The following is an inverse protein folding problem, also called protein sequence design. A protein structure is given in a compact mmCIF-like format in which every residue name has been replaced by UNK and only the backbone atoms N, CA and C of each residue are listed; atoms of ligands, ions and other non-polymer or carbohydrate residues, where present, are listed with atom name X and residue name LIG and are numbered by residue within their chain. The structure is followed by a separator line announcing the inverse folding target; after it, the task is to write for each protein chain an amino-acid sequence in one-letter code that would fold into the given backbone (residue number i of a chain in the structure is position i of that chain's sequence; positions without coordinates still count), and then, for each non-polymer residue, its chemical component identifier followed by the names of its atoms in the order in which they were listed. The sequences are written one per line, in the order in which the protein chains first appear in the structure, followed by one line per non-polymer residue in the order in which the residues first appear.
data_IF_103925739586
#
_entry.id   IF_103925739586
#
_cell.length_a   1.000
_cell.length_b   1.000
_cell.length_c   1.000
_cell.angle_alpha   90.00
_cell.angle_beta   90.00
_cell.angle_gamma   90.00
#
_symmetry.space_group_name_H-M   'P 1'
#
loop_
_entity.id
_entity.type
_entity.pdbx_description
1 polymer ?
#
# COMPACT_ATOMS: atom_id res chain seq x y z
N UNK A 1 -2.96 6.32 -24.39
CA UNK A 1 -2.96 5.01 -23.17
C UNK A 1 -1.25 5.24 -22.98
N UNK A 2 -0.86 6.05 -21.61
CA UNK A 2 0.28 6.52 -21.69
C UNK A 2 1.66 4.84 -21.48
N UNK A 3 2.58 5.39 -22.08
CA UNK A 3 3.83 4.49 -21.21
C UNK A 3 3.79 4.08 -20.21
N UNK A 4 3.18 5.01 -19.23
CA UNK A 4 3.06 4.44 -18.23
C UNK A 4 2.33 3.67 -17.13
N UNK A 5 1.22 3.79 -17.49
CA UNK A 5 0.12 2.63 -17.59
C UNK A 5 0.63 1.16 -17.42
N UNK A 6 1.33 1.01 -18.36
CA UNK A 6 1.54 -0.72 -18.41
C UNK A 6 2.51 -0.77 -17.00
N UNK A 7 2.97 -0.09 -17.00
CA UNK A 7 4.61 0.19 -15.40
C UNK A 7 3.63 -0.24 -13.88
N UNK A 8 2.78 0.78 -14.06
CA UNK A 8 1.81 0.41 -12.81
C UNK A 8 1.06 -1.32 -12.71
N UNK A 9 0.48 -1.14 -13.91
CA UNK A 9 -0.33 -2.29 -13.84
C UNK A 9 0.49 -3.63 -13.64
N UNK A 10 2.02 -3.59 -13.96
CA UNK A 10 2.40 -4.36 -14.03
C UNK A 10 3.50 -4.33 -12.10
N UNK A 11 3.83 -3.06 -11.41
CA UNK A 11 4.03 -3.15 -10.13
C UNK A 11 2.61 -3.41 -9.02
N UNK A 12 1.59 -3.27 -9.73
CA UNK A 12 0.32 -3.56 -9.31
C UNK A 12 0.00 -5.10 -8.64
N UNK A 13 0.54 -6.14 -9.57
CA UNK A 13 0.24 -7.65 -10.21
C UNK A 13 1.11 -8.08 -8.88
N UNK A 14 2.82 -7.26 -9.04
CA UNK A 14 3.28 -7.68 -7.95
C UNK A 14 3.07 -7.55 -6.98
N UNK A 15 2.51 -6.86 -6.91
CA UNK A 15 2.35 -6.20 -5.48
C UNK A 15 1.08 -6.89 -4.77
N UNK A 16 0.23 -7.29 -5.69
CA UNK A 16 -0.85 -8.24 -5.24
C UNK A 16 -0.55 -9.76 -4.79
N UNK A 17 0.54 -10.21 -5.34
CA UNK A 17 1.11 -11.39 -5.44
C UNK A 17 2.28 -11.11 -4.21
N UNK A 18 3.11 -10.10 -3.74
CA UNK A 18 3.72 -10.20 -2.65
C UNK A 18 2.84 -10.06 -1.67
N UNK A 19 1.74 -9.71 -1.47
CA UNK A 19 0.62 -9.82 -0.55
C UNK A 19 0.32 -11.14 0.07
N UNK A 20 0.31 -11.29 -1.29
CA UNK A 20 -0.68 -13.04 -1.50
C UNK A 20 0.56 -13.96 -0.52
N UNK A 21 1.52 -14.07 -0.98
CA UNK A 21 2.82 -14.76 -0.05
C UNK A 21 3.02 -14.37 1.28
N UNK A 22 2.65 -12.85 1.68
CA UNK A 22 2.78 -12.65 2.94
C UNK A 22 2.07 -13.34 3.76
N UNK A 23 0.44 -13.22 2.81
CA UNK A 23 -0.97 -13.73 4.25
C UNK A 23 -0.38 -15.27 3.83
N UNK A 24 0.06 -16.26 2.90
CA UNK A 24 0.55 -17.22 3.18
C UNK A 24 1.24 -17.54 3.85
N UNK A 25 2.42 -17.48 4.08
CA UNK A 25 3.58 -16.79 5.30
C UNK A 25 3.53 -16.89 6.73
N UNK A 26 1.76 -15.74 6.63
CA UNK A 26 1.16 -15.60 8.17
C UNK A 26 0.22 -16.59 8.71
N UNK A 27 -0.09 -17.71 7.15
CA UNK A 27 -0.71 -18.15 7.77
C UNK A 27 -0.31 -19.94 7.84
N UNK A 28 0.64 -19.83 7.27
CA UNK A 28 1.83 -21.06 7.30
C UNK A 28 2.65 -21.12 8.86
N UNK A 29 2.85 -20.12 9.62
CA UNK A 29 3.76 -20.25 10.71
C UNK A 29 5.29 -19.92 9.74
N UNK A 30 5.74 -19.83 9.03
CA UNK A 30 6.93 -20.19 8.34
C UNK A 30 7.84 -19.33 9.00
N UNK A 31 9.16 -20.06 9.74
CA UNK A 31 10.23 -18.55 10.06
C UNK A 31 11.16 -17.57 9.69
N UNK A 32 10.48 -17.47 8.23
CA UNK A 32 11.30 -16.58 7.35
C UNK A 32 11.10 -15.41 8.13
N UNK A 33 12.68 -14.54 8.04
CA UNK A 33 12.29 -12.87 9.05
C UNK A 33 11.82 -12.27 7.54
N UNK A 34 10.90 -11.32 7.85
CA UNK A 34 10.18 -10.59 6.49
C UNK A 34 11.14 -9.36 6.91
N UNK A 35 12.07 -8.96 5.46
CA UNK A 35 12.65 -7.50 5.49
C UNK A 35 11.91 -6.12 5.30
N UNK A 36 12.46 -4.96 5.57
CA UNK A 36 11.85 -4.05 4.86
C UNK A 36 11.21 -3.84 3.00
N UNK A 37 12.31 -4.45 2.83
CA UNK A 37 12.15 -4.22 1.07
C UNK A 37 11.22 -5.51 0.75
N UNK A 38 11.24 -6.61 1.29
CA UNK A 38 10.06 -7.38 1.43
C UNK A 38 8.42 -7.33 1.55
N UNK A 39 8.48 -6.42 2.50
CA UNK A 39 6.86 -5.55 2.47
C UNK A 39 6.19 -5.00 1.57
N UNK A 40 5.04 -5.23 0.91
CA UNK A 40 4.63 -5.08 -0.37
C UNK A 40 4.02 -3.80 -0.50
N UNK A 41 4.98 -2.77 -0.25
CA UNK A 41 4.89 -1.05 -0.09
C UNK A 41 3.57 -0.73 -1.31
N UNK A 42 3.00 -0.14 -0.97
CA UNK A 42 2.28 0.77 -2.74
C UNK A 42 2.76 1.59 -2.94
N UNK A 43 3.62 1.35 -3.38
CA UNK A 43 4.60 2.36 -4.63
C UNK A 43 4.88 1.55 -5.77
N UNK A 44 5.47 1.90 -6.90
CA UNK A 44 6.18 1.01 -8.04
C UNK A 44 7.06 0.50 -7.96
N UNK A 45 8.08 1.30 -7.01
CA UNK A 45 9.26 0.82 -6.55
C UNK A 45 9.83 0.17 -5.22
N UNK A 46 10.40 -0.89 -4.85
CA UNK A 46 10.14 -0.86 -3.36
C UNK A 46 11.12 -0.25 -2.92
N UNK A 47 10.43 0.44 -1.44
CA UNK A 47 11.38 1.66 -1.12
C UNK A 47 12.53 0.90 -0.11
N UNK A 48 13.68 1.70 -0.22
CA UNK A 48 14.68 1.20 1.01
C UNK A 48 14.91 1.22 2.12
N UNK A 49 14.42 2.32 2.30
CA UNK A 49 13.88 3.19 3.83
C UNK A 49 12.80 3.99 3.93
N UNK A 50 12.22 4.39 4.70
CA UNK A 50 11.17 4.98 4.89
C UNK A 50 10.71 6.20 4.52
N UNK A 51 11.78 7.03 4.31
CA UNK A 51 11.76 8.71 3.46
C UNK A 51 11.87 8.38 2.03
N UNK A 52 11.80 7.41 1.59
CA UNK A 52 11.49 7.13 0.14
C UNK A 52 9.89 6.59 -0.14
N UNK A 53 9.55 6.26 1.11
CA UNK A 53 7.79 6.30 0.74
C UNK A 53 6.70 7.98 0.64
N UNK A 54 7.03 8.39 -0.53
CA UNK A 54 6.74 9.26 -0.62
C UNK A 54 5.14 9.48 -0.90
N UNK A 55 4.07 11.13 -0.58
CA UNK A 55 2.82 10.83 -0.31
C UNK A 55 2.66 10.65 -2.01
N UNK A 56 3.45 11.43 -2.91
CA UNK A 56 2.81 11.61 -4.05
C UNK A 56 3.31 10.00 -4.86
N UNK A 57 4.23 9.38 -4.73
CA UNK A 57 4.67 7.72 -5.15
C UNK A 57 2.84 7.08 -4.61
N UNK A 58 2.62 7.14 -3.09
CA UNK A 58 2.11 6.04 -2.64
C UNK A 58 0.25 6.57 -3.69
N UNK A 59 -0.04 8.00 -3.98
CA UNK A 59 -1.06 8.45 -4.30
C UNK A 59 -1.21 8.40 -6.05
N UNK A 60 0.12 8.24 -6.59
CA UNK A 60 0.45 7.84 -7.98
C UNK A 60 -0.10 6.34 -7.96
N UNK A 61 0.45 5.48 -7.41
CA UNK A 61 0.39 4.15 -7.54
C UNK A 61 -1.10 3.85 -7.40
N UNK A 62 -1.70 4.32 -5.86
CA UNK A 62 -3.22 3.54 -5.32
C UNK A 62 -4.02 4.15 -6.42
N UNK A 63 -4.13 5.79 -6.58
CA UNK A 63 -4.76 6.25 -7.51
C UNK A 63 -4.92 5.88 -9.47
N UNK A 64 -4.21 5.00 -10.01
CA UNK A 64 -3.66 4.81 -10.98
C UNK A 64 -4.99 4.30 -11.52
N UNK A 65 -5.70 4.08 -12.66
CA UNK A 65 -6.40 3.40 -13.47
C UNK A 65 -6.12 2.43 -13.78
N UNK A 66 -4.70 2.30 -14.19
CA UNK A 66 -4.13 1.17 -14.68
C UNK A 66 -4.43 -0.29 -14.35
N UNK A 67 -4.58 -0.31 -12.94
CA UNK A 67 -4.85 -1.62 -12.27
C UNK A 67 -6.16 -1.95 -12.00
N UNK A 68 -7.65 -0.84 -11.92
CA UNK A 68 -8.65 -1.10 -11.38
C UNK A 68 -9.16 -0.26 -12.54
N UNK A 69 -9.67 -0.54 -14.16
CA UNK A 69 -10.39 1.02 -14.61
C UNK A 69 -11.82 0.99 -14.29
N UNK A 70 -12.49 1.94 -14.03
CA UNK A 70 -13.98 1.90 -13.93
C UNK A 70 -14.35 2.12 -12.16
N UNK A 71 -13.31 1.38 -11.56
CA UNK A 71 -13.24 1.97 -10.03
C UNK A 71 -13.44 3.09 -9.46
N UNK A 72 -13.82 3.99 -8.47
CA UNK A 72 -14.06 5.12 -8.18
C UNK A 72 -12.53 5.34 -7.24
N UNK A 73 -11.71 6.25 -7.40
CA UNK A 73 -10.49 6.69 -6.51
C UNK A 73 -10.65 6.06 -4.82
N UNK A 74 -12.12 7.05 -4.56
CA UNK A 74 -12.36 6.70 -3.13
C UNK A 74 -12.59 5.03 -2.59
N UNK A 75 -13.18 3.89 -3.54
CA UNK A 75 -12.87 2.66 -3.35
C UNK A 75 -11.77 2.02 -3.18
N UNK A 76 -10.42 2.77 -4.26
CA UNK A 76 -9.50 2.00 -4.10
C UNK A 76 -8.75 1.88 -3.23
N UNK A 77 -8.96 3.80 -2.40
CA UNK A 77 -8.42 4.16 -1.23
C UNK A 77 -8.84 3.31 -0.23
N UNK A 78 -10.24 3.06 -0.02
CA UNK A 78 -10.85 2.21 1.21
C UNK A 78 -10.05 0.75 1.45
N UNK A 79 -9.96 0.17 0.17
CA UNK A 79 -9.89 -0.86 -0.23
C UNK A 79 -8.24 -1.46 0.20
N UNK A 80 -7.32 -0.46 -0.02
CA UNK A 80 -5.88 -0.41 0.81
C UNK A 80 -5.86 0.23 1.87
N UNK A 81 -6.59 1.17 2.82
CA UNK A 81 -6.38 1.17 4.17
C UNK A 81 -7.33 -0.10 4.58
N UNK A 82 -8.18 -0.84 4.96
CA UNK A 82 -8.23 -2.20 4.85
C UNK A 82 -7.22 -2.85 4.81
N UNK A 83 -6.02 -2.37 4.15
CA UNK A 83 -4.99 -4.12 4.03
C UNK A 83 -4.09 -3.08 4.55
N UNK A 84 -3.91 -1.96 4.73
CA UNK A 84 -3.00 -1.54 5.55
C UNK A 84 -3.09 -1.18 7.13
N UNK A 85 -4.24 -1.72 7.74
CA UNK A 85 -5.25 -1.49 8.87
C UNK A 85 -4.11 -1.85 10.16
N UNK A 86 -3.90 -1.33 11.14
CA UNK A 86 -2.82 -1.87 11.93
C UNK A 86 -3.03 -2.69 12.47
N UNK A 87 -4.07 -3.66 12.73
CA UNK A 87 -4.53 -4.94 12.93
C UNK A 87 -3.94 -5.45 11.97
N UNK A 88 -4.52 -5.72 10.93
CA UNK A 88 -3.25 -6.66 9.71
C UNK A 88 -1.86 -6.44 9.72
N UNK A 89 -1.62 -5.24 9.88
CA UNK A 89 -0.05 -4.92 9.87
C UNK A 89 0.54 -5.20 10.68
N UNK A 90 -0.29 -5.44 12.11
CA UNK A 90 0.68 -5.81 13.32
C UNK A 90 1.46 -7.17 13.33
N UNK A 91 0.86 -7.78 12.53
CA UNK A 91 0.96 -9.17 11.89
C UNK A 91 2.34 -9.49 11.22
N UNK A 92 2.52 -8.34 10.22
CA UNK A 92 3.13 -8.40 9.37
C UNK A 92 5.01 -7.87 10.09
N UNK A 93 4.23 -7.18 11.05
CA UNK A 93 5.66 -6.27 11.77
C UNK A 93 6.11 -7.14 12.43
N UNK A 94 4.94 -8.02 13.01
CA UNK A 94 5.46 -9.05 13.70
C UNK A 94 6.84 -10.22 13.46
N UNK A 95 6.42 -10.40 12.36
CA UNK A 95 7.50 -11.09 11.34
C UNK A 95 8.51 -10.31 10.70
N UNK A 96 8.42 -9.56 10.62
CA UNK A 96 9.70 -8.52 10.37
C UNK A 96 10.90 -8.78 11.67
N UNK A 97 12.22 -8.70 10.77
CA UNK A 97 13.29 -9.05 11.70
C UNK A 97 13.22 -7.61 12.72
N UNK A 98 13.55 -8.10 14.14
CA UNK A 98 13.47 -6.80 14.77
C UNK A 98 14.43 -5.33 15.15
N UNK A 99 15.11 -5.42 14.03
CA UNK A 99 16.09 -4.39 13.52
C UNK A 99 15.48 -3.03 12.50
N UNK A 100 14.68 -4.03 12.35
CA UNK A 100 14.03 -3.20 10.68
C UNK A 100 12.05 -2.81 11.25
N UNK A 101 11.97 -3.82 12.05
CA UNK A 101 10.27 -3.89 12.81
C UNK A 101 9.91 -2.42 13.00
N UNK A 102 10.94 -0.82 13.84
CA UNK A 102 10.61 0.28 13.89
C UNK A 102 10.18 0.61 12.66
N UNK A 103 11.31 0.96 11.68
CA UNK A 103 11.44 1.40 10.08
C UNK A 103 9.92 1.06 9.61
N UNK A 104 9.79 -0.29 9.89
CA UNK A 104 8.58 -0.78 8.86
C UNK A 104 7.06 -0.10 9.65
N UNK A 105 7.07 -0.21 11.20
CA UNK A 105 5.90 0.09 11.26
C UNK A 105 5.91 2.31 11.51
N UNK A 106 7.05 2.62 11.52
CA UNK A 106 6.92 4.18 11.05
C UNK A 106 6.30 4.45 9.54
N UNK A 107 6.64 3.96 8.31
CA UNK A 107 7.28 3.63 7.30
C UNK A 107 5.60 3.30 6.92
N UNK A 108 4.68 2.31 7.52
CA UNK A 108 3.60 2.29 7.72
C UNK A 108 2.45 2.97 8.23
N UNK A 109 2.75 3.99 9.10
CA UNK A 109 2.12 4.70 9.58
C UNK A 109 2.06 6.20 8.39
N UNK A 110 2.96 6.60 7.72
CA UNK A 110 3.06 7.64 6.71
C UNK A 110 2.40 6.58 5.46
N UNK A 111 2.20 5.45 5.51
CA UNK A 111 1.23 5.24 4.57
C UNK A 111 -0.39 5.64 4.73
N UNK A 112 -0.23 4.41 5.73
CA UNK A 112 -1.98 4.91 6.31
C UNK A 112 -2.54 6.55 6.38
N UNK A 113 -1.37 7.34 7.01
CA UNK A 113 -1.81 8.51 7.34
C UNK A 113 -1.98 9.42 5.81
N UNK A 114 -1.60 8.67 4.75
CA UNK A 114 -1.42 9.52 3.69
C UNK A 114 -2.58 8.94 2.73
N UNK A 115 -3.16 7.69 2.84
CA UNK A 115 -4.08 7.03 2.27
C UNK A 115 -5.33 7.85 3.44
N UNK A 116 -5.75 7.92 4.59
CA UNK A 116 -6.24 8.82 5.24
C UNK A 116 -6.75 10.07 4.44
N UNK A 117 -5.20 10.90 4.22
CA UNK A 117 -5.76 12.35 3.34
C UNK A 117 -6.29 12.34 2.50
N UNK A 118 -5.63 11.07 0.98
CA UNK A 118 -6.60 11.10 -0.03
C UNK A 118 -8.05 10.81 0.60
N UNK A 119 -8.24 9.98 1.78
CA UNK A 119 -9.68 9.68 1.62
C UNK A 119 -10.76 10.77 2.07
N UNK A 120 -10.16 11.42 2.71
CA UNK A 120 -11.08 12.49 3.19
C UNK A 120 -11.24 13.41 2.22
N UNK A 121 -10.06 14.19 1.40
CA UNK A 121 -10.10 14.57 0.19
C UNK A 121 -11.07 14.48 -0.99
N UNK A 122 -11.28 13.16 -1.01
CA UNK A 122 -12.10 12.66 -1.80
C UNK A 122 -13.01 12.16 -1.22
N UNK A 123 -13.44 12.26 -0.10
CA UNK A 123 -14.93 12.46 0.81
C UNK A 123 -15.92 13.93 0.53
N UNK A 124 -14.87 14.65 0.46
CA UNK A 124 -15.26 16.28 0.67
C UNK A 124 -15.55 16.83 -1.17
N UNK A 125 -13.98 16.27 -1.41
CA UNK A 125 -14.95 16.78 -3.42
C UNK A 125 -16.03 16.02 -3.79
N UNK A 126 -16.48 14.53 -3.11
CA UNK A 126 -17.69 13.85 -3.68
C UNK A 126 -18.89 14.35 -2.77
N UNK A 127 -19.01 15.12 -2.14
CA UNK A 127 -20.01 16.27 -1.50
C UNK A 127 -20.47 17.06 -2.30
N UNK A 128 -18.75 17.88 -2.88
CA UNK A 128 -19.22 19.19 -3.44
C UNK A 128 -20.32 19.40 -4.81
N UNK A 129 -20.19 17.96 -5.36
CA UNK A 129 -21.06 17.65 -6.45
C UNK A 129 -22.59 17.09 -6.55
N UNK A 130 -23.24 17.63 -5.71
CA UNK A 130 -24.66 17.15 -5.52
C UNK A 130 -25.21 18.58 -5.47
N UNK A 131 -25.40 19.44 -6.35
CA UNK A 131 -26.01 20.23 -6.96
C UNK A 131 -27.01 20.39 -8.19
#
# INVERSE_FOLDING_TARGET
MGRDDRGVAQAWAVYEQRWAELNAALGAGAPDPLTFAGVPWPVREAPRQADDLRPQAIKGFVLAAAHSPGVPKRERIRRALKRWHPDKFARVVDRVEDGEKEAVRAAAGVVVRCLNDMLEKENDAGERCQW
#
